data_IF_037158793676
#
_entry.id   IF_037158793676
#
_cell.length_a   1.000
_cell.length_b   1.000
_cell.length_c   1.000
_cell.angle_alpha   90.00
_cell.angle_beta   90.00
_cell.angle_gamma   90.00
#
_symmetry.space_group_name_H-M   'P 1'
#
loop_
_entity.id
_entity.type
_entity.pdbx_description
1 polymer ?
#
# COMPACT_ATOMS: atom_id res chain seq x y z
N UNK A 1 -28.52 13.63 -46.83
CA UNK A 1 -28.32 13.64 -46.39
C UNK A 1 -27.36 12.69 -45.75
N UNK A 2 -26.43 12.33 -45.52
CA UNK A 2 -24.97 10.90 -45.17
C UNK A 2 -25.37 11.28 -43.54
N UNK A 3 -25.33 10.17 -42.84
CA UNK A 3 -25.34 9.97 -41.26
C UNK A 3 -24.28 8.98 -41.56
N UNK A 4 -23.03 9.92 -40.90
CA UNK A 4 -21.76 8.96 -40.43
C UNK A 4 -22.01 8.67 -38.84
N UNK A 5 -22.65 6.93 -38.88
CA UNK A 5 -22.59 6.61 -37.57
C UNK A 5 -20.86 6.16 -37.34
N UNK A 6 -20.32 7.22 -36.50
CA UNK A 6 -19.34 6.96 -35.52
C UNK A 6 -19.74 6.04 -34.71
N UNK A 7 -19.71 4.63 -34.19
CA UNK A 7 -19.61 3.82 -33.24
C UNK A 7 -18.74 4.44 -31.95
N UNK A 8 -18.86 4.66 -30.73
CA UNK A 8 -18.37 5.38 -29.78
C UNK A 8 -18.12 4.13 -29.00
N UNK A 9 -17.62 3.22 -28.60
CA UNK A 9 -17.69 2.19 -28.19
C UNK A 9 -17.35 2.62 -26.61
N UNK A 10 -17.85 2.55 -25.38
CA UNK A 10 -18.07 2.88 -24.68
C UNK A 10 -18.08 1.83 -23.30
N UNK A 11 -16.89 1.35 -23.17
CA UNK A 11 -16.41 0.60 -22.08
C UNK A 11 -16.43 0.79 -20.99
N UNK A 12 -17.61 -0.23 -20.31
CA UNK A 12 -17.74 0.47 -19.10
C UNK A 12 -17.00 -0.71 -18.22
N UNK A 13 -16.26 -0.11 -17.67
CA UNK A 13 -15.84 -0.74 -16.21
C UNK A 13 -16.59 -0.80 -15.30
N UNK A 14 -17.14 -1.97 -14.42
CA UNK A 14 -17.87 -1.80 -13.81
C UNK A 14 -17.01 -2.27 -12.23
N UNK A 15 -16.62 -1.31 -11.44
CA UNK A 15 -16.41 -1.41 -10.19
C UNK A 15 -17.72 -1.68 -9.09
N UNK A 16 -17.40 -2.81 -8.26
CA UNK A 16 -18.67 -3.67 -7.38
C UNK A 16 -17.99 -3.10 -6.09
N UNK A 17 -18.07 -1.98 -5.50
CA UNK A 17 -17.88 -2.21 -3.58
C UNK A 17 -18.62 -1.85 -2.79
N UNK A 18 -19.09 -2.64 -1.98
CA UNK A 18 -20.35 -2.97 -1.13
C UNK A 18 -19.66 -1.90 -0.39
N UNK A 19 -20.41 -0.55 0.18
CA UNK A 19 -20.48 0.21 1.31
C UNK A 19 -20.96 -0.33 2.62
N UNK A 20 -20.23 -0.79 3.96
CA UNK A 20 -20.98 -0.65 5.20
C UNK A 20 -20.01 -0.17 5.83
N UNK A 21 -20.25 1.30 6.31
CA UNK A 21 -19.69 2.06 7.21
C UNK A 21 -20.53 2.56 8.22
N UNK A 22 -19.97 2.22 9.41
CA UNK A 22 -20.58 2.97 10.97
C UNK A 22 -20.16 2.39 12.32
N UNK A 23 -19.53 2.90 13.31
CA UNK A 23 -18.82 4.32 13.43
C UNK A 23 -18.49 4.55 14.87
N UNK A 24 -17.42 5.16 15.20
CA UNK A 24 -16.93 5.96 16.16
C UNK A 24 -16.99 5.80 17.36
N UNK A 25 -15.84 6.01 18.52
CA UNK A 25 -16.01 6.86 18.92
C UNK A 25 -14.41 7.26 19.69
N UNK A 26 -13.50 8.19 19.82
CA UNK A 26 -12.58 9.11 20.72
C UNK A 26 -12.33 8.41 22.17
N UNK A 27 -11.15 8.80 22.25
CA UNK A 27 -10.30 9.40 23.18
C UNK A 27 -9.03 9.68 23.30
N UNK A 28 -8.21 11.19 23.19
CA UNK A 28 -7.59 11.75 24.33
C UNK A 28 -6.43 11.19 24.30
N UNK A 29 -5.18 11.99 23.92
CA UNK A 29 -3.79 12.18 24.50
C UNK A 29 -3.30 12.37 25.59
N UNK A 30 -1.97 11.84 25.95
CA UNK A 30 -1.27 12.11 27.07
C UNK A 30 0.10 11.83 26.80
N UNK A 31 0.82 12.99 26.89
CA UNK A 31 2.38 12.87 26.41
C UNK A 31 2.85 12.73 27.75
N UNK A 32 4.26 12.06 27.74
CA UNK A 32 5.35 12.12 28.87
C UNK A 32 6.82 11.74 28.34
N UNK A 33 7.55 12.64 27.82
CA UNK A 33 8.96 13.08 27.85
C UNK A 33 9.98 12.00 27.99
N UNK A 34 11.05 12.38 27.23
CA UNK A 34 12.38 12.55 27.41
C UNK A 34 13.25 11.36 27.39
N UNK A 35 14.89 11.28 26.24
CA UNK A 35 15.22 10.60 26.24
C UNK A 35 16.97 11.04 27.92
N UNK A 36 18.01 9.93 27.37
CA UNK A 36 19.25 9.94 26.60
C UNK A 36 19.58 8.20 26.45
N UNK A 37 19.86 7.40 25.51
CA UNK A 37 21.35 7.15 24.93
C UNK A 37 22.39 5.86 26.18
N UNK A 38 22.85 4.62 25.34
CA UNK A 38 23.88 4.46 25.16
C UNK A 38 23.89 2.89 24.72
N UNK A 39 24.59 2.84 23.76
CA UNK A 39 24.95 1.10 22.64
C UNK A 39 25.57 0.23 23.30
N UNK A 40 25.62 -0.83 22.21
CA UNK A 40 26.17 -2.04 22.83
C UNK A 40 26.08 -3.05 21.59
N UNK A 41 26.91 -3.20 20.88
CA UNK A 41 27.00 -3.91 19.68
C UNK A 41 27.21 -5.67 20.36
N UNK A 42 26.72 -6.42 20.01
CA UNK A 42 26.56 -7.71 20.20
C UNK A 42 26.28 -8.76 18.72
N UNK A 43 26.69 -9.42 18.15
CA UNK A 43 26.48 -9.98 17.48
C UNK A 43 25.81 -11.69 18.34
N UNK A 44 24.67 -12.08 18.23
CA UNK A 44 24.80 -13.75 18.79
C UNK A 44 23.91 -14.38 17.93
N UNK A 45 24.48 -14.85 17.07
CA UNK A 45 24.24 -16.27 16.39
C UNK A 45 23.35 -17.39 17.31
N UNK A 46 22.37 -17.25 17.30
CA UNK A 46 21.37 -18.03 18.58
C UNK A 46 20.94 -19.31 17.97
N UNK A 47 21.55 -20.71 18.44
CA UNK A 47 21.32 -21.52 17.51
C UNK A 47 20.19 -22.59 18.53
N UNK A 48 18.79 -22.55 18.19
CA UNK A 48 17.17 -23.05 18.62
C UNK A 48 17.14 -24.14 17.50
N UNK A 49 17.16 -25.64 18.14
CA UNK A 49 16.73 -26.53 17.96
C UNK A 49 15.64 -27.28 18.67
N UNK A 50 14.55 -26.79 18.95
CA UNK A 50 13.64 -27.63 19.56
C UNK A 50 12.01 -27.87 18.54
N UNK A 51 11.85 -28.20 16.99
CA UNK A 51 10.68 -28.32 16.91
C UNK A 51 10.39 -26.76 15.95
N UNK A 52 11.04 -26.28 15.67
CA UNK A 52 10.61 -25.24 15.05
C UNK A 52 10.02 -24.98 13.83
N UNK A 53 8.74 -24.89 13.58
CA UNK A 53 8.27 -24.19 12.43
C UNK A 53 8.69 -22.91 12.66
N UNK A 54 9.90 -22.75 11.54
CA UNK A 54 10.43 -21.38 11.62
C UNK A 54 9.89 -20.13 11.52
N UNK A 55 10.18 -19.35 11.54
CA UNK A 55 9.45 -18.00 11.89
C UNK A 55 8.84 -17.42 9.96
N UNK A 56 7.70 -17.48 10.20
CA UNK A 56 6.60 -17.44 8.97
C UNK A 56 7.50 -15.85 8.54
N UNK A 57 7.99 -15.95 7.26
CA UNK A 57 8.73 -14.64 6.86
C UNK A 57 7.32 -13.44 5.53
N UNK A 58 7.56 -12.86 5.54
CA UNK A 58 6.80 -12.04 4.41
C UNK A 58 7.94 -12.32 3.03
N UNK A 59 6.69 -12.62 2.14
CA UNK A 59 7.17 -13.02 0.47
C UNK A 59 8.27 -11.52 0.21
N UNK A 60 9.64 -12.03 -0.47
CA UNK A 60 9.95 -10.70 -0.30
C UNK A 60 9.85 -9.78 -1.87
N UNK A 61 9.23 -8.90 -1.50
CA UNK A 61 8.85 -7.30 -2.13
C UNK A 61 8.90 -7.21 -3.27
N UNK A 62 10.91 -7.62 -3.50
CA UNK A 62 11.55 -7.73 -4.45
C UNK A 62 12.55 -6.43 -4.94
N UNK A 63 12.40 -6.04 -6.43
CA UNK A 63 13.70 -4.66 -5.78
C UNK A 63 13.00 -3.66 -6.57
N UNK A 64 13.27 -2.28 -6.30
CA UNK A 64 13.04 -0.72 -6.68
C UNK A 64 12.54 -0.64 -8.59
N UNK A 65 13.49 -1.50 -9.06
CA UNK A 65 13.47 -1.30 -10.45
C UNK A 65 12.17 -2.30 -10.98
N UNK A 66 11.52 -2.99 -10.12
CA UNK A 66 10.37 -3.99 -10.67
C UNK A 66 9.00 -3.20 -10.67
N UNK A 67 9.11 -1.75 -9.91
CA UNK A 67 7.99 -0.77 -10.02
C UNK A 67 7.43 -0.31 -11.51
N UNK A 68 9.07 -0.48 -12.57
CA UNK A 68 8.68 -0.05 -13.71
C UNK A 68 7.78 -0.70 -14.73
N UNK A 69 7.67 -2.04 -14.42
CA UNK A 69 6.73 -2.69 -15.03
C UNK A 69 5.57 -3.39 -14.79
N UNK A 70 5.09 -2.53 -13.41
CA UNK A 70 4.27 -2.31 -12.67
C UNK A 70 3.92 -3.64 -11.72
N UNK A 71 3.47 -4.08 -10.70
CA UNK A 71 3.46 -4.93 -9.73
C UNK A 71 2.63 -4.33 -8.63
N UNK A 72 2.01 -5.45 -8.54
CA UNK A 72 0.62 -5.05 -7.21
C UNK A 72 1.29 -5.60 -5.91
N UNK A 73 2.90 -5.92 -5.92
CA UNK A 73 3.73 -6.05 -4.51
C UNK A 73 4.41 -4.46 -4.12
N UNK A 74 3.89 -3.53 -4.48
CA UNK A 74 4.22 -1.87 -4.33
C UNK A 74 3.29 -0.67 -4.83
N UNK A 75 3.34 0.10 -3.85
CA UNK A 75 2.73 1.36 -3.88
C UNK A 75 4.00 2.24 -4.18
N UNK A 76 3.25 3.66 -4.49
CA UNK A 76 4.14 4.83 -5.04
C UNK A 76 3.63 6.43 -4.67
N UNK A 77 3.50 7.16 -3.87
CA UNK A 77 3.64 8.34 -3.97
C UNK A 77 4.35 8.95 -5.01
N UNK A 78 3.42 10.32 -5.31
CA UNK A 78 4.29 11.57 -6.64
C UNK A 78 4.99 11.82 -5.72
N UNK A 79 6.15 12.56 -5.27
CA UNK A 79 7.24 13.78 -5.07
C UNK A 79 7.33 15.07 -5.73
N UNK A 80 7.32 14.82 -6.63
CA UNK A 80 7.41 15.69 -7.63
C UNK A 80 7.82 15.64 -9.09
N UNK A 81 7.40 16.15 -10.08
CA UNK A 81 7.73 16.50 -11.50
C UNK A 81 8.66 17.68 -11.92
N UNK A 82 9.40 17.16 -12.55
CA UNK A 82 10.41 18.44 -13.22
C UNK A 82 11.28 17.35 -14.57
N UNK A 83 11.59 17.92 -15.39
CA UNK A 83 11.92 18.09 -16.30
C UNK A 83 11.77 17.03 -17.46
N UNK A 84 10.42 16.55 -17.36
CA UNK A 84 10.40 15.60 -18.08
C UNK A 84 9.71 14.36 -17.57
N UNK A 85 9.75 13.84 -16.15
CA UNK A 85 10.17 12.97 -15.14
C UNK A 85 9.23 13.50 -13.69
N UNK A 86 8.77 12.07 -13.34
CA UNK A 86 8.28 12.31 -11.98
C UNK A 86 9.39 11.62 -11.11
N UNK A 87 9.63 11.91 -10.00
CA UNK A 87 10.21 11.45 -8.90
C UNK A 87 8.96 10.56 -7.74
N UNK A 88 9.57 9.20 -7.54
CA UNK A 88 8.14 8.02 -6.69
C UNK A 88 9.33 7.76 -5.91
N UNK A 89 8.24 8.02 -4.09
CA UNK A 89 8.87 7.19 -3.13
C UNK A 89 8.02 6.19 -3.20
N UNK A 90 8.79 5.16 -2.80
CA UNK A 90 8.10 3.51 -3.45
C UNK A 90 7.98 2.53 -2.22
N UNK A 91 6.97 2.15 -2.25
CA UNK A 91 6.75 1.41 -0.42
C UNK A 91 6.20 0.38 -0.73
N UNK A 92 6.56 -0.74 0.09
CA UNK A 92 6.17 -2.47 -0.14
C UNK A 92 5.31 -2.64 1.13
N UNK A 93 4.58 -3.75 1.16
CA UNK A 93 4.13 -3.94 1.94
C UNK A 93 4.13 -5.52 2.56
N UNK A 94 3.98 -6.20 3.41
CA UNK A 94 4.12 -7.37 3.97
C UNK A 94 2.92 -8.60 3.21
N UNK A 95 3.10 -9.72 2.55
CA UNK A 95 2.51 -10.31 2.00
C UNK A 95 2.92 -11.67 2.55
N UNK A 96 1.91 -12.76 2.44
CA UNK A 96 2.27 -14.10 3.17
C UNK A 96 1.40 -15.35 2.24
N UNK A 97 2.08 -16.30 2.36
CA UNK A 97 1.66 -17.24 1.59
C UNK A 97 0.35 -18.13 2.03
N UNK A 98 -0.99 -18.10 1.78
CA UNK A 98 -2.26 -18.75 2.13
C UNK A 98 -1.76 -19.52 2.96
N UNK A 99 -0.90 -20.73 2.67
CA UNK A 99 -0.38 -22.33 3.55
C UNK A 99 0.07 -21.62 4.50
N UNK A 100 0.96 -20.81 4.78
CA UNK A 100 1.92 -20.46 6.16
C UNK A 100 1.23 -20.08 7.03
N UNK A 101 -0.25 -18.45 6.60
CA UNK A 101 -0.86 -18.32 7.59
C UNK A 101 -2.11 -19.45 8.04
N UNK A 102 -2.65 -20.06 7.24
CA UNK A 102 -3.03 -21.21 7.44
C UNK A 102 -2.22 -22.20 8.69
N UNK A 103 -1.05 -22.93 8.59
CA UNK A 103 -0.59 -22.77 9.26
C UNK A 103 -0.21 -22.46 10.72
N UNK A 104 -0.50 -21.13 10.81
CA UNK A 104 -0.52 -20.17 12.05
C UNK A 104 -1.12 -21.07 13.26
N UNK A 105 -0.39 -21.17 14.28
CA UNK A 105 -0.94 -21.59 15.56
C UNK A 105 -0.89 -20.75 17.05
N UNK A 106 -1.36 -20.74 17.73
CA UNK A 106 -0.27 -19.98 19.18
C UNK A 106 0.89 -20.42 19.49
N UNK A 107 1.80 -19.85 19.43
CA UNK A 107 3.28 -20.19 19.90
C UNK A 107 4.20 -19.53 18.41
N UNK A 108 3.20 -19.44 17.44
CA UNK A 108 4.18 -19.20 16.25
C UNK A 108 4.57 -18.02 16.12
N UNK A 109 5.62 -17.69 15.29
CA UNK A 109 6.44 -16.60 15.23
C UNK A 109 6.09 -16.26 13.64
N UNK A 110 5.35 -14.56 13.52
CA UNK A 110 5.38 -13.93 12.43
C UNK A 110 6.08 -12.99 12.31
N UNK A 111 6.57 -12.88 11.33
CA UNK A 111 7.96 -11.74 11.09
C UNK A 111 6.80 -10.48 10.36
N UNK A 112 7.03 -9.26 10.47
CA UNK A 112 6.29 -8.15 10.58
C UNK A 112 7.28 -7.12 10.29
N UNK A 113 6.87 -6.11 9.51
CA UNK A 113 7.57 -4.49 9.26
C UNK A 113 5.85 -4.24 10.37
N UNK A 114 6.46 -3.37 10.93
CA UNK A 114 5.56 -2.17 12.41
C UNK A 114 5.10 -1.23 11.30
N UNK A 115 3.94 -0.33 11.93
CA UNK A 115 3.73 0.67 10.96
C UNK A 115 4.86 1.69 10.28
N UNK A 116 4.94 1.89 9.43
CA UNK A 116 5.96 2.70 8.83
C UNK A 116 7.37 2.17 9.17
N UNK A 117 8.01 1.32 9.56
CA UNK A 117 9.38 0.77 10.07
C UNK A 117 9.83 0.08 9.20
N UNK A 118 11.01 0.03 8.51
CA UNK A 118 11.79 -0.46 7.24
C UNK A 118 12.56 -2.01 8.11
N UNK A 119 12.31 -2.19 9.33
CA UNK A 119 12.85 -3.10 10.42
C UNK A 119 11.79 -4.06 10.65
N UNK A 120 12.12 -5.71 9.77
CA UNK A 120 11.20 -6.71 10.74
C UNK A 120 11.62 -7.17 11.82
N UNK A 121 9.85 -7.31 13.05
CA UNK A 121 10.22 -7.58 13.98
C UNK A 121 9.43 -8.73 14.09
N UNK A 122 9.61 -9.64 15.44
CA UNK A 122 9.17 -10.67 15.30
C UNK A 122 7.51 -10.43 16.20
N UNK A 123 6.79 -10.67 15.32
CA UNK A 123 5.15 -11.03 16.64
C UNK A 123 5.02 -12.68 16.40
N UNK A 124 5.10 -12.85 17.93
CA UNK A 124 4.78 -13.98 18.77
C UNK A 124 3.16 -14.09 18.58
N UNK A 125 2.49 -15.02 17.98
CA UNK A 125 1.05 -15.42 18.23
C UNK A 125 0.52 -15.96 19.54
N UNK A 126 0.13 -15.20 19.94
CA UNK A 126 -0.72 -15.69 20.90
C UNK A 126 -2.84 -15.35 20.85
N UNK A 127 -3.12 -15.61 19.51
CA UNK A 127 -4.50 -15.80 19.44
C UNK A 127 -4.68 -15.21 17.85
N UNK A 128 -5.45 -16.28 17.55
CA UNK A 128 -5.70 -15.97 15.85
C UNK A 128 -6.98 -16.14 16.08
N UNK A 129 -8.17 -15.04 15.08
CA UNK A 129 -9.58 -15.23 14.30
C UNK A 129 -9.69 -15.24 13.05
N UNK A 130 -10.22 -16.17 12.64
CA UNK A 130 -10.03 -16.43 11.07
C UNK A 130 -11.58 -16.13 10.52
N UNK A 131 -11.70 -15.10 10.32
CA UNK A 131 -13.09 -14.61 9.12
C UNK A 131 -12.61 -15.23 7.65
N UNK A 132 -13.52 -16.34 7.65
CA UNK A 132 -12.98 -16.74 5.99
C UNK A 132 -14.15 -16.23 5.37
N UNK A 133 -15.50 -16.08 5.44
CA UNK A 133 -16.30 -15.11 4.69
C UNK A 133 -16.17 -13.86 4.21
N UNK A 134 -15.41 -13.37 5.53
CA UNK A 134 -14.56 -12.09 4.09
C UNK A 134 -13.02 -11.68 4.64
N UNK A 135 -12.31 -12.81 4.12
CA UNK A 135 -11.17 -13.11 4.29
C UNK A 135 -10.14 -12.86 4.72
N UNK A 136 -10.82 -12.21 6.10
CA UNK A 136 -9.34 -11.91 7.16
C UNK A 136 -8.99 -12.80 7.83
N UNK A 137 -7.72 -12.31 8.67
CA UNK A 137 -7.51 -12.74 9.63
C UNK A 137 -6.63 -12.04 10.97
N UNK A 138 -6.93 -12.19 11.67
CA UNK A 138 -7.11 -11.14 12.89
C UNK A 138 -5.55 -11.92 13.89
N UNK A 139 -4.52 -11.27 13.99
CA UNK A 139 -3.55 -12.21 14.75
C UNK A 139 -3.37 -11.05 16.19
N UNK A 140 -3.04 -11.53 17.62
CA UNK A 140 -3.45 -10.97 18.76
C UNK A 140 -4.15 -9.72 19.16
N UNK A 141 -5.38 -9.97 18.36
CA UNK A 141 -6.54 -9.22 18.43
C UNK A 141 -6.45 -7.72 17.47
N UNK A 142 -5.88 -8.28 16.35
CA UNK A 142 -5.49 -6.73 15.11
C UNK A 142 -4.32 -5.67 16.10
N UNK A 143 -4.47 -4.74 14.53
CA UNK A 143 -3.70 -3.24 15.15
C UNK A 143 -4.00 -2.96 15.85
N UNK A 144 -5.55 -2.72 16.79
CA UNK A 144 -5.98 -2.07 18.00
C UNK A 144 -5.24 -2.30 19.26
N UNK A 145 -5.17 -3.99 19.28
CA UNK A 145 -4.29 -4.74 20.29
C UNK A 145 -2.73 -4.77 20.13
N UNK A 146 -2.01 -4.03 19.58
CA UNK A 146 -0.59 -4.18 18.86
C UNK A 146 -0.60 -5.64 18.29
N UNK A 147 -1.56 -6.46 17.47
CA UNK A 147 -1.45 -7.41 16.67
C UNK A 147 -1.50 -6.76 14.84
N UNK A 148 -2.03 -7.63 14.35
CA UNK A 148 -1.89 -7.38 12.83
C UNK A 148 -3.35 -8.30 11.93
N UNK A 149 -3.81 -7.39 11.80
CA UNK A 149 -4.72 -7.53 10.72
C UNK A 149 -4.42 -8.09 8.99
N UNK A 150 -5.18 -9.02 8.80
CA UNK A 150 -4.43 -9.90 7.57
C UNK A 150 -5.82 -9.36 6.56
N UNK A 151 -5.74 -9.51 5.15
CA UNK A 151 -6.69 -9.70 4.31
C UNK A 151 -6.00 -10.36 3.25
N UNK A 152 -6.88 -11.14 2.54
CA UNK A 152 -6.78 -11.85 1.26
C UNK A 152 -7.10 -11.11 -0.10
N UNK A 153 -5.65 -11.04 -0.42
CA UNK A 153 -5.59 -9.88 -2.12
C UNK A 153 -4.66 -10.62 -2.84
N UNK A 154 -5.32 -10.61 -4.30
CA UNK A 154 -3.63 -11.21 -5.23
C UNK A 154 -3.14 -12.42 -4.74
N UNK A 155 -3.95 -13.64 -4.33
CA UNK A 155 -4.03 -14.91 -3.99
C UNK A 155 -2.79 -15.16 -2.92
N UNK A 156 -2.56 -13.63 -2.04
CA UNK A 156 -1.76 -13.49 -0.92
C UNK A 156 -2.40 -13.18 0.25
N UNK A 157 -2.12 -13.32 1.65
CA UNK A 157 -2.38 -12.37 2.94
C UNK A 157 -1.59 -11.52 2.78
N UNK A 158 -2.23 -9.87 2.96
CA UNK A 158 -1.29 -8.49 3.49
C UNK A 158 -1.80 -8.18 4.23
N UNK A 159 -0.60 -7.63 5.09
CA UNK A 159 -0.97 -6.71 6.18
C UNK A 159 -2.08 -5.51 5.96
N UNK A 160 -2.71 -5.36 6.91
CA UNK A 160 -3.82 -3.88 6.72
C UNK A 160 -3.69 -3.32 7.72
N UNK A 161 -3.61 -1.99 7.42
CA UNK A 161 -4.60 -0.36 8.58
C UNK A 161 -5.91 -0.70 9.02
N UNK A 162 -6.10 -0.23 10.09
CA UNK A 162 -7.47 -0.16 10.05
C UNK A 162 -8.52 0.60 9.15
N UNK A 163 -7.88 0.82 7.69
CA UNK A 163 -8.95 1.20 6.85
C UNK A 163 -8.47 0.48 5.62
N UNK A 164 -8.11 -0.64 6.54
CA UNK A 164 -8.37 -1.55 4.88
C UNK A 164 -6.75 -1.34 3.87
N UNK A 165 -6.21 -0.16 3.87
CA UNK A 165 -4.65 0.10 3.11
C UNK A 165 -3.67 -1.35 3.59
N UNK A 166 -2.94 -1.26 3.02
CA UNK A 166 -1.49 -1.98 2.99
C UNK A 166 -0.25 -1.41 4.40
N UNK A 167 -0.51 -1.84 5.02
CA UNK A 167 0.73 -1.84 6.16
C UNK A 167 2.02 -1.33 5.38
N UNK A 168 2.50 0.08 4.86
CA UNK A 168 3.33 0.14 3.94
C UNK A 168 4.51 0.78 4.70
N UNK A 169 5.83 0.15 3.91
CA UNK A 169 7.23 0.90 4.38
C UNK A 169 8.10 0.96 3.19
N UNK A 170 8.53 2.02 3.65
CA UNK A 170 9.47 2.75 2.21
C UNK A 170 10.52 2.15 1.71
N UNK A 171 10.64 1.68 0.94
CA UNK A 171 11.78 1.32 0.02
C UNK A 171 12.71 2.16 -1.09
N UNK A 172 12.62 3.34 -0.88
CA UNK A 172 13.80 4.16 -1.82
C UNK A 172 12.68 4.91 -2.44
N UNK A 173 13.10 5.41 -3.76
CA UNK A 173 12.76 6.49 -4.74
C UNK A 173 13.79 6.49 -6.01
N UNK A 174 12.38 6.38 -6.90
CA UNK A 174 12.82 6.02 -8.18
C UNK A 174 12.14 6.89 -9.21
N UNK A 175 13.17 7.82 -10.24
CA UNK A 175 12.49 8.74 -11.32
C UNK A 175 12.38 7.97 -12.04
N UNK A 176 10.58 7.86 -12.93
CA UNK A 176 10.10 7.44 -14.78
C UNK A 176 10.05 8.92 -15.12
N UNK A 177 10.19 8.88 -16.45
CA UNK A 177 9.37 9.34 -17.67
C UNK A 177 8.40 9.76 -17.59
N UNK A 178 7.53 10.65 -17.78
CA UNK A 178 6.18 11.26 -18.42
C UNK A 178 6.01 11.07 -19.62
N UNK A 179 5.45 10.29 -20.46
CA UNK A 179 4.19 10.11 -21.83
C UNK A 179 4.11 11.67 -22.27
N UNK A 180 4.57 12.11 -23.56
CA UNK A 180 4.25 13.13 -23.84
C UNK A 180 2.44 13.36 -23.76
N UNK A 181 1.82 12.42 -23.92
CA UNK A 181 0.45 12.85 -23.81
C UNK A 181 -0.38 11.60 -22.46
N UNK A 182 0.62 11.81 -20.98
CA UNK A 182 0.25 11.44 -19.89
C UNK A 182 -1.09 12.26 -19.45
N UNK A 183 -2.07 11.79 -18.64
CA UNK A 183 -3.09 12.27 -18.10
C UNK A 183 -3.28 12.02 -17.18
N UNK A 184 -3.71 12.76 -16.53
CA UNK A 184 -4.29 12.83 -15.09
C UNK A 184 -6.25 13.13 -14.72
N UNK A 185 -6.08 12.01 -13.95
CA UNK A 185 -7.64 12.05 -13.57
C UNK A 185 -7.96 12.04 -12.34
N UNK A 186 -8.19 13.30 -11.86
CA UNK A 186 -8.34 13.57 -10.31
C UNK A 186 -9.55 13.90 -9.78
N UNK A 187 -10.34 12.64 -8.70
CA UNK A 187 -11.44 12.55 -8.50
C UNK A 187 -11.65 13.18 -6.64
N UNK A 188 -10.51 13.21 -6.09
CA UNK A 188 -9.93 13.17 -4.71
C UNK A 188 -11.07 14.42 -3.55
N UNK A 189 -11.18 15.18 -4.43
CA UNK A 189 -12.43 16.35 -3.43
C UNK A 189 -13.56 16.10 -2.95
N UNK A 190 -13.85 14.93 -3.44
CA UNK A 190 -15.15 14.45 -2.80
C UNK A 190 -15.79 13.43 -2.94
N UNK A 191 -15.95 12.00 -2.61
CA UNK A 191 -16.39 10.80 -2.53
C UNK A 191 -17.36 10.93 -3.69
N UNK A 192 -18.20 11.83 -4.02
CA UNK A 192 -19.37 12.23 -5.24
C UNK A 192 -18.44 13.34 -6.56
N UNK A 193 -17.31 13.86 -6.24
CA UNK A 193 -16.84 14.75 -7.44
C UNK A 193 -16.44 13.65 -8.36
N UNK A 194 -16.84 14.41 -9.80
CA UNK A 194 -16.73 14.03 -11.10
C UNK A 194 -15.21 14.38 -11.25
N UNK A 195 -14.29 13.55 -11.85
CA UNK A 195 -13.07 13.73 -12.02
C UNK A 195 -12.52 14.75 -13.04
N UNK A 196 -11.28 15.97 -12.35
CA UNK A 196 -11.00 16.68 -12.54
C UNK A 196 -9.63 16.09 -13.75
N UNK A 197 -9.76 15.65 -15.31
CA UNK A 197 -9.09 15.78 -16.40
C UNK A 197 -8.21 17.06 -16.97
N UNK A 198 -6.39 16.26 -16.43
CA UNK A 198 -5.36 17.05 -17.29
C UNK A 198 -4.76 15.89 -17.72
N UNK A 199 -4.80 16.85 -18.98
CA UNK A 199 -3.62 16.22 -20.85
C UNK A 199 -2.56 17.10 -20.84
N UNK A 200 -1.71 16.24 -20.77
CA UNK A 200 -0.26 16.25 -21.36
C UNK A 200 0.78 16.33 -20.45
N UNK A 201 2.29 16.44 -20.65
CA UNK A 201 2.92 16.64 -20.01
C UNK A 201 3.44 18.04 -19.15
N UNK A 202 3.32 18.64 -19.86
CA UNK A 202 3.30 20.01 -18.47
C UNK A 202 2.24 20.68 -17.79
N UNK A 203 1.07 20.35 -18.06
CA UNK A 203 -0.33 20.36 -17.51
C UNK A 203 -0.27 19.50 -16.11
N UNK A 204 -0.48 18.49 -16.58
CA UNK A 204 0.19 17.32 -15.48
C UNK A 204 1.19 17.61 -14.44
N UNK A 205 2.59 18.37 -15.25
CA UNK A 205 3.49 18.84 -14.00
C UNK A 205 2.74 19.75 -13.55
N UNK A 206 2.21 20.66 -13.56
CA UNK A 206 1.90 21.45 -13.14
C UNK A 206 0.65 21.32 -11.90
N UNK A 207 -0.12 20.47 -12.22
CA UNK A 207 -1.00 19.45 -11.29
C UNK A 207 -0.65 19.55 -10.08
N UNK A 208 0.63 18.16 -10.39
CA UNK A 208 1.19 17.01 -9.52
C UNK A 208 1.77 18.21 -8.52
N UNK A 209 2.79 19.06 -8.80
CA UNK A 209 3.55 19.96 -7.87
C UNK A 209 2.78 21.11 -7.32
N UNK A 210 1.59 21.35 -7.49
CA UNK A 210 0.58 22.15 -7.19
C UNK A 210 -0.56 21.89 -6.05
N UNK A 211 -0.43 20.37 -5.96
CA UNK A 211 -1.27 19.61 -4.67
C UNK A 211 0.11 19.71 -3.39
N UNK A 212 -0.56 20.57 -1.99
CA UNK A 212 0.67 20.91 -1.11
C UNK A 212 0.48 19.21 0.09
N UNK A 213 -0.96 18.88 -0.36
CA UNK A 213 -1.13 17.78 0.66
C UNK A 213 -0.15 15.83 -0.06
N UNK A 214 0.51 16.41 -1.10
CA UNK A 214 0.73 15.22 -1.92
C UNK A 214 0.39 14.04 -2.40
N UNK A 215 0.98 13.00 -2.79
CA UNK A 215 0.08 11.88 -3.84
C UNK A 215 0.16 10.89 -3.09
N UNK A 216 -0.88 10.05 -2.31
CA UNK A 216 -0.64 9.15 -1.27
C UNK A 216 -0.78 7.60 -2.35
N UNK A 217 0.45 6.82 -1.36
CA UNK A 217 -0.23 5.34 -2.06
C UNK A 217 -1.00 5.03 -1.73
N UNK A 218 -2.18 5.67 -1.04
CA UNK A 218 -3.54 5.00 -0.41
C UNK A 218 -4.72 5.15 -1.56
N UNK A 219 -4.05 6.75 -2.03
CA UNK A 219 -4.93 7.30 -3.11
C UNK A 219 -4.64 7.14 -4.12
N UNK A 220 -3.59 7.24 -5.01
CA UNK A 220 -2.90 7.29 -5.99
C UNK A 220 -2.35 6.36 -6.47
N UNK A 221 -3.04 6.08 -8.22
CA UNK A 221 -2.37 5.15 -8.73
C UNK A 221 -1.48 5.63 -10.05
N UNK A 222 -0.55 4.70 -10.56
CA UNK A 222 0.75 5.46 -11.35
C UNK A 222 0.19 4.36 -12.53
N UNK A 223 0.18 4.63 -13.71
CA UNK A 223 0.14 3.38 -14.94
C UNK A 223 1.35 3.84 -15.52
N UNK A 224 2.07 2.89 -16.25
CA UNK A 224 3.20 2.84 -16.62
C UNK A 224 3.24 1.93 -18.01
N UNK A 225 3.92 2.56 -19.29
CA UNK A 225 4.11 1.32 -20.51
C UNK A 225 5.39 1.70 -20.69
N UNK A 226 6.06 0.45 -20.74
CA UNK A 226 7.43 0.39 -20.77
C UNK A 226 8.27 1.27 -20.18
N UNK A 227 8.01 1.57 -18.87
CA UNK A 227 8.67 2.24 -18.13
C UNK A 227 8.49 3.81 -17.76
N UNK A 228 7.25 4.35 -18.65
CA UNK A 228 7.01 5.48 -18.68
C UNK A 228 5.75 5.85 -18.40
N UNK A 229 5.58 6.64 -17.44
CA UNK A 229 4.39 7.07 -16.57
C UNK A 229 3.53 7.43 -17.82
N UNK A 230 2.38 6.87 -18.40
CA UNK A 230 1.00 7.13 -18.90
C UNK A 230 -0.40 7.56 -18.44
N UNK A 231 -0.69 7.43 -17.27
CA UNK A 231 -1.38 7.84 -16.33
C UNK A 231 -1.19 8.05 -15.03
N UNK A 232 -2.15 9.03 -14.52
CA UNK A 232 -2.55 8.97 -12.97
C UNK A 232 -3.61 9.15 -12.82
N UNK A 233 -3.78 8.49 -11.67
CA UNK A 233 -5.63 8.55 -11.33
C UNK A 233 -5.50 8.32 -9.68
N UNK A 234 -6.11 10.00 -9.30
CA UNK A 234 -6.23 9.88 -7.56
C UNK A 234 -7.60 10.19 -7.47
N UNK A 235 -8.25 9.10 -6.09
CA UNK A 235 -9.28 9.12 -5.75
C UNK A 235 -9.41 9.45 -4.58
N UNK A 236 -10.81 9.83 -4.30
CA UNK A 236 -11.07 10.26 -2.65
C UNK A 236 -10.93 9.17 -1.60
N UNK A 237 -10.29 9.41 -0.63
CA UNK A 237 -10.02 8.52 0.48
C UNK A 237 -10.77 9.24 1.89
N UNK A 238 -10.87 8.50 2.94
CA UNK A 238 -11.81 9.13 3.74
C UNK A 238 -10.84 10.10 4.36
#
# INVERSE_FOLDING_TARGET
MKLNKKVLAVTAILAVGILAGCGSSNSTAGSAASAPASGVESSAASSEAAGEMGDVLPIDAGNLNEIKTGSYKFAASITKVADGQATLSVYGYDSYLPEDIDALQEGSVLRIHDQGDTTVTKLTVTSIDRDADNGYVTINGGIEAGGVELTLDHDVYRTVTFDDYPVYYEMGEVTLPLAGGVTLSDSSADPQASAVETDGADAVAEAVNAEPDGWMPNNTLVFTEDGTISSIVRIWVP
#
